data_IF_223926864184
#
_entry.id   IF_223926864184
#
_cell.length_a   1.000
_cell.length_b   1.000
_cell.length_c   1.000
_cell.angle_alpha   90.00
_cell.angle_beta   90.00
_cell.angle_gamma   90.00
#
_symmetry.space_group_name_H-M   'P 1'
#
loop_
_entity.id
_entity.type
_entity.pdbx_description
1 polymer ?
#
# COMPACT_ATOMS: atom_id res chain seq x y z
N UNK A 1 10.34 15.85 -25.54
CA UNK A 1 9.68 15.37 -24.70
C UNK A 1 10.67 14.52 -24.05
N UNK A 2 11.81 13.96 -24.47
CA UNK A 2 11.94 12.36 -24.25
C UNK A 2 13.41 12.73 -22.98
N UNK A 3 13.82 13.32 -22.87
CA UNK A 3 15.23 13.06 -21.80
C UNK A 3 14.90 13.46 -20.23
N UNK A 4 13.66 14.04 -20.20
CA UNK A 4 12.62 14.35 -18.79
C UNK A 4 11.98 13.13 -18.27
N UNK A 5 11.68 12.24 -19.02
CA UNK A 5 11.20 10.87 -18.62
C UNK A 5 11.91 9.76 -18.27
N UNK A 6 13.44 10.16 -19.19
CA UNK A 6 14.44 9.45 -18.46
C UNK A 6 15.46 9.51 -17.46
N UNK A 7 14.76 10.79 -17.18
CA UNK A 7 15.59 11.38 -15.81
C UNK A 7 15.04 10.86 -14.66
N UNK A 8 13.85 11.02 -14.77
CA UNK A 8 12.89 9.92 -13.95
C UNK A 8 13.38 8.56 -13.37
N UNK A 9 13.48 7.88 -14.32
CA UNK A 9 13.72 6.41 -14.56
C UNK A 9 15.21 6.50 -14.07
N UNK A 10 16.18 6.97 -14.48
CA UNK A 10 17.71 7.20 -13.36
C UNK A 10 17.82 7.28 -11.90
N UNK A 11 16.33 7.69 -11.28
CA UNK A 11 16.39 7.88 -9.76
C UNK A 11 16.16 6.63 -9.07
N UNK A 12 15.97 5.64 -10.01
CA UNK A 12 15.82 4.07 -9.07
C UNK A 12 17.01 3.64 -8.35
N UNK A 13 16.92 2.83 -7.12
CA UNK A 13 17.63 2.01 -6.78
C UNK A 13 18.82 3.43 -5.74
N UNK A 14 19.99 3.35 -5.25
CA UNK A 14 20.65 4.25 -3.96
C UNK A 14 20.78 5.54 -4.40
N UNK A 15 20.20 6.31 -5.14
CA UNK A 15 19.46 7.67 -5.22
C UNK A 15 17.76 7.71 -4.90
N UNK A 16 17.23 6.75 -4.86
CA UNK A 16 16.10 6.69 -4.69
C UNK A 16 15.82 7.39 -2.95
N UNK A 17 14.71 8.51 -2.89
CA UNK A 17 14.68 8.92 -1.26
C UNK A 17 13.95 7.42 -0.50
N UNK A 18 12.90 6.75 -0.93
CA UNK A 18 13.00 5.69 -0.25
C UNK A 18 13.27 4.18 -0.49
N UNK A 19 14.82 4.39 -0.86
CA UNK A 19 15.29 3.14 -0.60
C UNK A 19 15.58 2.71 0.50
N UNK A 20 15.28 1.52 1.26
CA UNK A 20 15.06 0.75 2.65
C UNK A 20 14.51 1.60 3.24
N UNK A 21 13.06 2.09 2.57
CA UNK A 21 11.84 2.07 3.80
C UNK A 21 10.68 1.51 3.02
N UNK A 22 10.12 0.77 3.83
CA UNK A 22 9.04 -0.12 4.30
C UNK A 22 7.84 0.83 4.86
N UNK A 23 6.63 1.15 4.43
CA UNK A 23 5.51 1.87 4.84
C UNK A 23 4.41 0.86 5.12
N UNK A 24 4.23 0.16 6.01
CA UNK A 24 2.86 -0.80 5.94
C UNK A 24 1.10 0.27 6.04
N UNK A 25 0.52 -0.31 5.36
CA UNK A 25 -0.82 0.82 5.37
C UNK A 25 -1.89 0.29 6.24
N UNK A 26 -2.26 0.66 6.96
CA UNK A 26 -3.75 0.13 7.64
C UNK A 26 -4.60 1.11 7.86
N UNK A 27 -5.73 -0.04 8.27
CA UNK A 27 -6.82 1.03 8.43
C UNK A 27 -8.54 -0.30 7.87
N UNK A 28 -9.72 -0.30 8.40
CA UNK A 28 -10.69 -0.70 7.55
C UNK A 28 -10.90 -0.89 6.48
N UNK A 29 -12.30 -1.54 5.86
CA UNK A 29 -12.55 -1.53 4.65
C UNK A 29 -13.32 -0.15 4.55
N UNK A 30 -13.12 0.58 3.63
CA UNK A 30 -14.29 1.86 3.38
C UNK A 30 -13.25 3.21 3.94
N UNK A 31 -12.01 2.53 4.82
CA UNK A 31 -11.28 3.98 4.95
C UNK A 31 -10.52 4.30 4.50
N UNK A 32 -10.57 4.14 3.43
CA UNK A 32 -9.80 5.21 2.35
C UNK A 32 -8.68 5.13 1.94
N UNK A 33 -7.79 3.90 2.44
CA UNK A 33 -6.74 3.77 2.59
C UNK A 33 -5.70 3.98 1.12
N UNK A 34 -6.36 3.94 0.15
CA UNK A 34 -5.38 3.96 -1.24
C UNK A 34 -5.42 5.63 -1.72
N UNK A 35 -6.59 6.00 -1.23
CA UNK A 35 -6.83 7.33 -1.53
C UNK A 35 -5.79 7.95 -0.67
N UNK A 36 -5.83 7.67 0.92
CA UNK A 36 -4.57 8.54 1.30
C UNK A 36 -3.45 8.53 1.54
N UNK A 37 -3.39 7.21 0.73
CA UNK A 37 -1.53 6.64 0.69
C UNK A 37 -1.19 7.32 -0.57
N UNK A 38 -2.24 7.64 -1.40
CA UNK A 38 -1.78 8.67 -2.89
C UNK A 38 -1.49 9.84 -2.72
N UNK A 39 -2.24 10.26 -1.63
CA UNK A 39 -2.46 12.05 -0.76
C UNK A 39 -1.05 11.65 -0.54
N UNK A 40 -0.78 10.78 0.62
CA UNK A 40 0.11 11.36 1.21
C UNK A 40 1.49 10.99 0.89
N UNK A 41 1.33 10.44 -0.07
CA UNK A 41 2.68 9.88 -0.68
C UNK A 41 3.54 10.46 -2.39
N UNK A 42 1.85 10.39 -2.60
CA UNK A 42 1.76 10.48 -4.42
C UNK A 42 2.17 9.09 -5.16
N UNK A 43 2.43 8.11 -4.11
CA UNK A 43 2.35 6.67 -4.84
C UNK A 43 0.93 6.00 -4.95
N UNK A 44 0.55 5.42 -6.05
CA UNK A 44 -0.53 4.40 -6.39
C UNK A 44 -0.35 3.34 -6.82
N UNK A 45 -1.23 1.97 -6.54
CA UNK A 45 -1.14 0.77 -6.94
C UNK A 45 -2.27 1.48 -8.39
N UNK A 46 -1.76 0.45 -9.39
CA UNK A 46 -2.54 0.20 -10.62
C UNK A 46 -4.12 0.10 -10.04
N UNK A 47 -5.02 0.46 -11.29
CA UNK A 47 -6.55 0.30 -10.94
C UNK A 47 -7.19 -0.08 -12.16
N UNK A 48 -8.35 -0.90 -12.38
CA UNK A 48 -9.20 -1.34 -13.46
C UNK A 48 -10.05 -0.18 -13.13
N UNK A 49 -10.55 -0.04 -14.46
CA UNK A 49 -11.63 0.75 -14.79
C UNK A 49 -12.61 -0.16 -14.90
N UNK A 50 -13.80 -0.14 -14.40
CA UNK A 50 -15.02 -1.24 -14.84
C UNK A 50 -15.88 -0.71 -15.66
N UNK A 51 -15.43 -0.82 -16.88
CA UNK A 51 -16.55 -0.53 -18.12
C UNK A 51 -17.39 -1.58 -18.79
N UNK A 52 -18.82 -1.35 -19.34
CA UNK A 52 -19.84 -2.38 -19.72
C UNK A 52 -18.69 -2.95 -21.25
N UNK A 53 -17.88 -2.01 -22.02
CA UNK A 53 -17.44 -2.50 -22.89
C UNK A 53 -16.14 -3.18 -23.20
N UNK A 54 -15.06 -2.00 -22.44
CA UNK A 54 -13.31 -2.35 -22.09
C UNK A 54 -13.06 -1.92 -21.19
N UNK A 55 -12.46 -2.51 -20.19
CA UNK A 55 -12.23 -2.09 -19.03
C UNK A 55 -10.42 -1.02 -19.49
N UNK A 56 -10.49 0.05 -19.15
CA UNK A 56 -9.22 1.22 -18.76
C UNK A 56 -8.17 0.53 -17.69
N UNK A 57 -7.05 -0.14 -17.80
CA UNK A 57 -6.17 -0.22 -16.84
C UNK A 57 -5.84 1.07 -16.69
N UNK A 58 -5.86 1.80 -15.56
CA UNK A 58 -4.97 3.01 -15.14
C UNK A 58 -3.70 2.27 -14.32
N UNK A 59 -2.71 2.80 -14.84
CA UNK A 59 -0.90 2.17 -14.29
C UNK A 59 -0.93 2.64 -13.25
N UNK A 60 -0.58 1.63 -12.25
CA UNK A 60 0.16 2.16 -10.51
C UNK A 60 0.95 3.56 -11.06
N UNK A 61 1.30 4.40 -10.05
CA UNK A 61 2.04 5.48 -9.99
C UNK A 61 3.32 5.76 -9.17
N UNK A 62 4.60 5.52 -9.43
CA UNK A 62 5.65 6.07 -7.84
C UNK A 62 5.61 7.61 -8.06
N UNK A 63 5.31 7.67 -7.14
CA UNK A 63 5.32 8.75 -6.34
C UNK A 63 6.90 9.82 -5.99
N UNK A 64 6.80 11.26 -5.74
CA UNK A 64 8.55 11.76 -5.79
C UNK A 64 9.12 11.16 -4.64
N UNK A 65 9.17 9.81 -4.02
CA UNK A 65 9.78 9.50 -2.87
C UNK A 65 10.05 7.93 -3.42
N UNK A 66 9.56 7.80 -4.83
CA UNK A 66 9.95 6.30 -5.25
C UNK A 66 9.22 4.98 -4.86
N UNK A 67 7.98 5.21 -4.09
CA UNK A 67 7.93 4.14 -3.31
C UNK A 67 7.01 3.14 -4.25
N UNK A 68 6.90 1.74 -4.02
CA UNK A 68 6.07 0.97 -4.74
C UNK A 68 4.98 0.27 -4.04
N UNK A 69 3.94 0.19 -4.44
CA UNK A 69 2.51 -0.01 -4.00
C UNK A 69 2.46 -1.70 -4.06
N UNK A 70 2.80 -2.70 -3.01
CA UNK A 70 2.79 -3.50 -2.53
C UNK A 70 0.96 -3.87 -2.42
N UNK A 71 -0.01 -4.22 -2.94
CA UNK A 71 -1.70 -3.96 -3.70
C UNK A 71 -2.01 -5.97 -4.35
N UNK A 72 -2.46 -6.72 -3.36
CA UNK A 72 -2.89 -7.82 -4.66
C UNK A 72 -4.48 -7.50 -4.80
N UNK A 73 -5.27 -6.20 -4.53
CA UNK A 73 -6.42 -5.88 -5.16
C UNK A 73 -6.37 -5.65 -7.15
N UNK A 74 -5.53 -5.28 -7.19
CA UNK A 74 -5.16 -4.76 -8.91
C UNK A 74 -4.90 -6.63 -9.56
N UNK A 75 -4.34 -7.08 -8.95
CA UNK A 75 -4.56 -8.95 -9.68
C UNK A 75 -5.67 -9.24 -9.32
N UNK A 76 -6.33 -9.39 -8.22
CA UNK A 76 -7.83 -9.66 -8.30
C UNK A 76 -8.93 -8.56 -9.02
N UNK A 77 -8.77 -7.75 -9.45
CA UNK A 77 -9.68 -7.19 -9.89
C UNK A 77 -9.10 -7.55 -11.98
N UNK A 78 -8.41 -7.36 -12.11
CA UNK A 78 -7.56 -8.32 -13.46
C UNK A 78 -8.28 -10.07 -13.86
N UNK A 79 -8.32 -10.06 -12.74
CA UNK A 79 -8.99 -11.98 -12.24
C UNK A 79 -10.11 -11.33 -12.60
N UNK A 80 -11.04 -11.06 -12.11
CA UNK A 80 -12.39 -11.29 -11.62
C UNK A 80 -12.99 -10.36 -13.38
N UNK A 81 -12.18 -9.41 -13.99
CA UNK A 81 -12.69 -8.86 -15.09
C UNK A 81 -12.68 -10.17 -16.14
N UNK A 82 -11.56 -10.88 -16.01
CA UNK A 82 -10.85 -11.92 -17.04
C UNK A 82 -11.97 -12.98 -16.66
N UNK A 83 -12.53 -13.23 -15.72
CA UNK A 83 -13.74 -14.47 -15.62
C UNK A 83 -15.04 -13.78 -15.55
N UNK A 84 -14.95 -12.15 -16.28
CA UNK A 84 -16.47 -11.99 -16.56
C UNK A 84 -16.97 -11.49 -15.32
N UNK A 85 -16.91 -11.96 -14.53
CA UNK A 85 -17.27 -11.42 -12.37
C UNK A 85 -18.10 -9.96 -12.78
N UNK A 86 -18.85 -10.21 -12.17
CA UNK A 86 -19.30 -8.62 -11.45
C UNK A 86 -18.51 -8.05 -10.51
N UNK A 87 -18.21 -6.72 -10.39
CA UNK A 87 -17.45 -6.06 -9.65
C UNK A 87 -18.27 -5.94 -8.37
N UNK A 88 -19.50 -5.86 -8.20
CA UNK A 88 -20.45 -5.77 -7.25
C UNK A 88 -20.53 -7.11 -6.65
N UNK A 89 -19.50 -7.66 -5.46
CA UNK A 89 -19.40 -8.82 -4.88
C UNK A 89 -20.85 -9.09 -3.58
N UNK A 90 -21.12 -8.21 -3.60
CA UNK A 90 -22.97 -8.33 -2.36
C UNK A 90 -23.38 -9.33 -3.54
N UNK A 91 -23.46 -9.35 -4.63
CA UNK A 91 -24.50 -10.26 -5.78
C UNK A 91 -23.96 -11.48 -5.77
N UNK A 92 -22.75 -11.68 -5.41
CA UNK A 92 -22.02 -13.03 -5.64
C UNK A 92 -22.93 -14.20 -5.15
N UNK A 93 -23.01 -15.36 -5.70
CA UNK A 93 -23.65 -16.66 -5.29
C UNK A 93 -22.46 -17.38 -4.81
N UNK A 94 -22.67 -18.80 -4.07
CA UNK A 94 -21.58 -19.40 -3.41
C UNK A 94 -20.14 -19.89 -4.50
N UNK A 95 -20.91 -20.46 -5.73
CA UNK A 95 -19.61 -20.53 -6.89
C UNK A 95 -18.83 -19.46 -7.22
N UNK A 96 -19.43 -18.16 -7.47
CA UNK A 96 -18.36 -17.18 -7.27
C UNK A 96 -17.69 -16.25 -6.45
N UNK A 97 -18.31 -17.01 -5.60
CA UNK A 97 -17.82 -16.32 -3.95
C UNK A 97 -16.58 -17.84 -4.18
N UNK A 98 -16.39 -18.94 -4.13
CA UNK A 98 -15.46 -19.75 -4.58
C UNK A 98 -14.54 -19.39 -6.04
N UNK A 99 -14.66 -18.67 -6.97
CA UNK A 99 -14.02 -18.40 -8.20
C UNK A 99 -13.27 -17.36 -7.37
N UNK A 100 -14.01 -16.43 -6.70
CA UNK A 100 -13.51 -14.74 -6.44
C UNK A 100 -12.30 -15.70 -5.56
N UNK A 101 -12.01 -16.69 -4.64
CA UNK A 101 -11.14 -16.93 -3.68
C UNK A 101 -9.97 -17.59 -4.53
N UNK A 102 -10.53 -18.27 -5.39
CA UNK A 102 -8.91 -18.79 -6.25
C UNK A 102 -8.42 -17.85 -7.16
N UNK A 103 -9.16 -16.79 -7.36
CA UNK A 103 -8.62 -15.39 -8.20
C UNK A 103 -7.85 -14.96 -7.08
N UNK A 104 -8.42 -14.45 -6.10
CA UNK A 104 -7.54 -13.63 -5.35
C UNK A 104 -6.41 -14.19 -4.55
N UNK A 105 -6.50 -16.01 -4.57
CA UNK A 105 -5.07 -16.77 -4.02
C UNK A 105 -3.94 -16.79 -4.93
N UNK A 106 -4.41 -16.69 -6.18
CA UNK A 106 -3.54 -16.07 -7.02
C UNK A 106 -2.64 -14.94 -7.36
N UNK A 107 -3.76 -14.04 -7.28
CA UNK A 107 -3.39 -12.81 -7.65
C UNK A 107 -2.18 -12.18 -6.30
N UNK A 108 -2.36 -12.70 -5.02
CA UNK A 108 -1.42 -12.36 -3.56
C UNK A 108 0.07 -13.32 -3.80
N UNK A 109 -0.21 -14.47 -4.95
CA UNK A 109 1.07 -15.41 -4.92
C UNK A 109 1.70 -14.40 -6.07
N UNK A 110 0.86 -13.63 -7.43
CA UNK A 110 1.91 -12.50 -8.32
C UNK A 110 2.47 -11.31 -7.27
N UNK A 111 1.52 -10.87 -6.22
CA UNK A 111 1.73 -9.57 -5.59
C UNK A 111 3.26 -9.86 -4.69
N UNK A 112 3.43 -11.61 -4.47
CA UNK A 112 4.42 -11.69 -3.07
C UNK A 112 5.72 -12.00 -4.23
N UNK A 113 5.45 -12.42 -5.16
CA UNK A 113 6.93 -12.01 -6.28
C UNK A 113 7.39 -11.25 -6.45
N UNK A 114 6.52 -9.77 -6.72
CA UNK A 114 6.84 -8.81 -6.99
C UNK A 114 7.08 -7.79 -5.89
N UNK A 115 6.53 -7.84 -4.74
CA UNK A 115 7.31 -7.74 -3.51
C UNK A 115 8.67 -8.01 -3.33
N UNK A 116 8.76 -9.48 -3.53
CA UNK A 116 9.94 -9.74 -3.57
C UNK A 116 11.24 -9.63 -4.52
N UNK A 117 11.09 -9.00 -5.33
CA UNK A 117 12.00 -8.42 -6.73
C UNK A 117 12.13 -7.16 -6.03
N UNK A 118 11.27 -6.59 -5.59
CA UNK A 118 11.43 -4.78 -4.82
C UNK A 118 12.21 -4.71 -3.85
N UNK A 119 12.15 -5.86 -2.92
CA UNK A 119 12.98 -6.27 -1.86
C UNK A 119 14.40 -6.04 -2.22
N UNK A 120 14.73 -7.23 -3.07
CA UNK A 120 15.94 -7.45 -3.73
C UNK A 120 16.43 -6.36 -4.15
N UNK A 121 15.91 -5.61 -4.99
CA UNK A 121 15.94 -4.08 -5.41
C UNK A 121 16.21 -3.23 -4.38
N UNK A 122 15.99 -3.04 -2.86
CA UNK A 122 15.83 -2.29 -2.06
C UNK A 122 14.78 -0.95 -1.94
N UNK A 123 14.43 -1.33 -3.19
CA UNK A 123 13.57 -0.15 -3.47
C UNK A 123 12.11 -0.05 -2.29
N UNK A 124 11.61 1.41 -2.08
CA UNK A 124 10.62 1.50 -1.12
C UNK A 124 9.47 1.42 -1.59
N UNK A 125 8.63 0.73 -0.28
CA UNK A 125 7.91 0.00 -0.26
C UNK A 125 6.19 0.48 0.21
N UNK A 126 5.58 0.70 0.14
CA UNK A 126 4.02 0.90 0.62
C UNK A 126 2.85 -0.81 0.49
N UNK A 127 3.35 -1.39 1.55
CA UNK A 127 2.58 -2.83 1.86
C UNK A 127 1.08 -2.53 2.65
N UNK A 128 0.24 -2.53 1.43
CA UNK A 128 -1.18 -2.28 1.30
C UNK A 128 -1.80 -3.27 2.34
N UNK A 129 -1.82 -3.30 3.34
CA UNK A 129 -2.94 -4.21 3.96
C UNK A 129 -4.29 -3.14 5.31
N UNK A 130 -4.97 -4.57 5.85
CA UNK A 130 -5.65 -3.96 6.99
C UNK A 130 -4.97 -4.01 8.32
N UNK A 131 -3.83 -4.93 8.57
CA UNK A 131 -2.87 -4.79 9.88
C UNK A 131 -3.84 -5.23 10.30
N UNK A 132 -4.90 -6.12 10.65
CA UNK A 132 -6.13 -6.67 11.97
C UNK A 132 -5.51 -7.76 12.88
N UNK A 133 -4.04 -7.96 11.63
CA UNK A 133 -3.49 -9.10 12.81
C UNK A 133 -2.17 -8.90 13.06
N UNK A 134 -2.11 -8.28 14.71
CA UNK A 134 -0.47 -7.72 14.66
C UNK A 134 0.87 -8.50 14.75
N UNK A 135 0.25 -9.91 15.24
CA UNK A 135 1.47 -11.09 15.01
C UNK A 135 1.85 -11.29 13.44
N UNK A 136 1.54 -11.17 12.89
CA UNK A 136 1.72 -11.72 11.37
C UNK A 136 2.47 -10.35 10.76
N UNK A 137 1.90 -8.74 11.23
CA UNK A 137 2.35 -7.66 10.58
C UNK A 137 4.20 -8.02 11.29
N UNK A 138 3.89 -8.18 12.97
CA UNK A 138 5.25 -8.25 13.80
C UNK A 138 6.54 -8.99 12.80
N UNK A 139 6.08 -9.83 12.25
CA UNK A 139 6.89 -11.32 11.22
C UNK A 139 7.18 -10.44 10.01
N UNK A 140 6.21 -10.02 9.54
CA UNK A 140 6.40 -8.91 8.43
C UNK A 140 7.45 -8.24 8.51
N UNK A 141 7.05 -6.93 9.36
CA UNK A 141 8.24 -6.01 9.67
C UNK A 141 9.42 -6.75 9.84
N UNK A 142 9.97 -7.31 11.10
CA UNK A 142 11.02 -8.32 11.43
C UNK A 142 11.65 -8.65 10.10
N UNK A 143 11.32 -9.52 9.04
CA UNK A 143 11.74 -9.80 8.34
C UNK A 143 12.57 -9.17 7.28
N UNK A 144 11.75 -7.78 6.81
CA UNK A 144 12.40 -6.53 5.95
C UNK A 144 13.16 -6.00 7.63
N UNK A 145 13.04 -5.58 8.17
CA UNK A 145 14.33 -5.37 9.36
C UNK A 145 15.46 -5.87 9.30
N UNK A 146 15.37 -7.18 9.00
CA UNK A 146 17.10 -8.40 9.21
C UNK A 146 17.39 -7.85 7.83
N UNK A 147 16.76 -7.84 6.63
CA UNK A 147 17.52 -6.99 5.12
C UNK A 147 17.78 -5.54 5.10
N UNK A 148 17.16 -5.07 6.71
CA UNK A 148 17.71 -3.32 6.16
C UNK A 148 16.93 -2.54 6.19
N UNK A 149 15.64 -2.56 6.29
CA UNK A 149 14.96 -1.85 6.11
C UNK A 149 14.19 -1.39 7.64
N UNK A 150 14.09 0.27 7.19
CA UNK A 150 13.88 0.84 8.18
C UNK A 150 11.90 1.11 7.85
N UNK A 151 11.10 0.48 8.94
CA UNK A 151 9.79 0.12 8.43
C UNK A 151 9.21 1.23 9.35
N UNK A 152 7.64 1.49 8.75
CA UNK A 152 6.56 2.55 9.61
C UNK A 152 5.35 2.02 8.80
N UNK A 153 4.60 2.65 10.13
CA UNK A 153 3.11 2.35 10.02
C UNK A 153 2.11 3.56 9.48
N UNK A 154 1.41 4.06 8.54
CA UNK A 154 0.76 4.88 8.09
C UNK A 154 -0.91 4.19 8.30
N UNK A 155 -1.31 4.64 9.45
CA UNK A 155 -2.86 3.92 9.69
C UNK A 155 -4.12 5.38 9.53
N UNK A 156 -4.93 5.04 8.60
CA UNK A 156 -6.11 5.08 8.45
C UNK A 156 -6.86 5.12 8.98
N UNK A 157 -7.21 5.91 9.82
CA UNK A 157 -8.41 6.37 10.61
C UNK A 157 -9.73 6.80 10.19
N UNK A 158 -10.72 5.98 10.34
CA UNK A 158 -12.37 7.06 10.00
C UNK A 158 -13.08 6.33 10.87
N UNK A 159 -14.42 7.16 11.07
CA UNK A 159 -15.75 6.48 11.83
C UNK A 159 -16.26 5.75 10.74
N UNK A 160 -16.90 4.73 11.68
CA UNK A 160 -17.85 3.48 10.97
C UNK A 160 -18.54 4.33 9.77
N UNK A 161 -19.59 5.19 9.89
CA UNK A 161 -20.38 5.52 8.84
C UNK A 161 -19.62 6.23 7.65
N UNK A 162 -18.58 7.07 7.88
CA UNK A 162 -18.08 7.30 6.85
C UNK A 162 -17.47 6.18 5.81
N UNK A 163 -17.08 4.83 6.63
CA UNK A 163 -16.29 4.07 6.27
C UNK A 163 -17.32 2.96 5.22
N UNK A 164 -18.93 2.91 5.80
CA UNK A 164 -19.98 2.21 4.77
C UNK A 164 -20.10 3.16 3.92
N UNK A 165 -20.62 4.23 3.75
CA UNK A 165 -20.70 5.60 2.79
C UNK A 165 -19.40 5.04 1.85
N UNK A 166 -18.54 5.18 1.98
CA UNK A 166 -17.13 5.16 1.22
C UNK A 166 -17.01 3.78 0.57
N UNK A 167 -17.97 2.78 1.08
CA UNK A 167 -18.10 1.22 0.90
C UNK A 167 -18.82 1.40 -0.07
N UNK A 168 -20.46 2.22 -0.07
CA UNK A 168 -21.68 2.28 -0.70
C UNK A 168 -21.46 3.02 -2.47
N UNK A 169 -20.03 3.77 -1.94
CA UNK A 169 -20.13 4.67 -3.45
C UNK A 169 -19.03 3.82 -4.51
N UNK A 170 -18.84 2.51 -3.97
CA UNK A 170 -17.58 2.02 -4.79
C UNK A 170 -18.18 0.78 -5.79
N UNK A 171 -17.26 0.98 -6.83
CA UNK A 171 -17.80 -0.27 -8.09
C UNK A 171 -17.75 -1.24 -7.25
N UNK A 172 -16.42 -1.89 -6.72
CA UNK A 172 -16.30 -3.30 -5.81
C UNK A 172 -16.72 -3.05 -4.54
N UNK A 173 -18.41 -3.48 -4.44
CA UNK A 173 -18.69 -3.44 -3.35
C UNK A 173 -18.71 -4.17 -2.30
N UNK A 174 -18.52 -4.26 -0.57
CA UNK A 174 -18.50 -5.18 0.12
C UNK A 174 -19.57 -5.45 1.09
N UNK A 175 -20.40 -6.09 1.38
CA UNK A 175 -21.37 -6.43 2.53
C UNK A 175 -21.09 -5.72 3.33
N UNK A 176 -21.85 -4.91 4.63
CA UNK A 176 -22.08 -4.08 5.61
C UNK A 176 -21.46 -4.36 6.67
N UNK A 177 -21.62 -5.51 6.60
CA UNK A 177 -21.19 -6.71 7.92
C UNK A 177 -19.51 -7.07 7.92
N UNK A 178 -19.06 -7.11 6.59
CA UNK A 178 -17.82 -7.06 6.41
C UNK A 178 -17.09 -5.78 6.73
N UNK A 179 -17.49 -4.58 6.21
CA UNK A 179 -16.87 -3.38 6.66
C UNK A 179 -17.27 -3.28 7.82
N UNK A 180 -18.20 -3.80 8.42
CA UNK A 180 -18.05 -3.41 10.31
C UNK A 180 -17.09 -4.34 10.94
N UNK A 181 -17.29 -5.96 10.32
CA UNK A 181 -16.26 -6.66 10.68
C UNK A 181 -14.74 -6.37 11.08
N UNK A 182 -14.65 -5.85 9.69
CA UNK A 182 -13.18 -5.37 9.53
C UNK A 182 -12.64 -3.64 9.87
N UNK A 183 -13.73 -2.94 10.27
CA UNK A 183 -13.42 -1.49 10.74
C UNK A 183 -13.30 -1.69 12.16
N UNK A 184 -13.96 -2.80 13.54
CA UNK A 184 -13.55 -2.92 14.67
C UNK A 184 -12.76 -3.73 14.94
N UNK A 185 -11.87 -4.64 14.06
CA UNK A 185 -10.93 -5.19 13.90
C UNK A 185 -10.05 -4.55 14.12
N UNK A 186 -9.46 -3.35 13.19
CA UNK A 186 -8.81 -2.61 13.16
C UNK A 186 -8.53 -1.56 14.35
N UNK A 187 -9.32 -0.96 14.66
CA UNK A 187 -9.88 -0.03 16.24
C UNK A 187 -9.10 -0.54 17.09
N UNK A 188 -9.49 -2.38 17.64
CA UNK A 188 -9.25 -3.05 18.48
C UNK A 188 -7.87 -3.30 18.97
N UNK A 189 -6.83 -3.11 17.68
CA UNK A 189 -5.43 -3.53 17.20
C UNK A 189 -4.62 -2.10 16.92
N UNK A 190 -5.10 -0.94 17.53
CA UNK A 190 -4.49 0.56 16.88
C UNK A 190 -3.63 0.65 17.75
N UNK A 191 -3.94 0.47 19.17
CA UNK A 191 -2.87 0.84 19.99
C UNK A 191 -1.45 -0.19 20.18
N UNK A 192 -2.01 -1.26 19.96
CA UNK A 192 -0.90 -2.23 19.43
C UNK A 192 0.34 -1.83 18.52
N UNK A 193 -0.39 -1.56 16.94
CA UNK A 193 0.20 -1.09 16.20
C UNK A 193 0.98 0.11 16.50
N UNK A 194 0.08 1.03 17.07
CA UNK A 194 1.45 2.13 17.49
C UNK A 194 2.57 1.78 18.10
N UNK A 195 2.29 0.61 18.84
CA UNK A 195 3.68 0.40 19.96
C UNK A 195 4.06 -0.34 19.07
N UNK A 196 4.50 -1.40 18.12
CA UNK A 196 5.08 -1.58 17.12
C UNK A 196 5.94 -0.78 16.64
N UNK A 197 5.48 0.73 16.11
CA UNK A 197 6.34 1.32 15.26
C UNK A 197 6.41 2.96 16.34
N UNK A 198 7.28 2.84 17.40
CA UNK A 198 7.30 4.28 18.47
C UNK A 198 7.92 5.07 17.52
N UNK A 199 7.59 6.05 17.44
CA UNK A 199 8.43 7.55 16.23
C UNK A 199 8.11 7.34 15.17
N UNK A 200 7.48 6.46 14.22
CA UNK A 200 7.26 6.07 13.18
C UNK A 200 6.02 5.40 12.62
N UNK A 201 4.72 6.06 13.42
CA UNK A 201 3.42 5.36 13.34
C UNK A 201 2.92 7.23 13.16
N UNK A 202 2.50 7.10 11.70
CA UNK A 202 1.61 8.35 11.51
C UNK A 202 -0.17 7.80 11.31
N UNK A 203 -0.73 8.87 12.34
CA UNK A 203 -1.82 8.54 12.20
C UNK A 203 -2.79 9.48 11.03
N UNK A 204 -3.64 9.03 10.09
CA UNK A 204 -4.47 9.57 8.97
C UNK A 204 -5.75 9.56 9.40
N UNK A 205 -6.67 10.92 9.86
CA UNK A 205 -8.11 10.97 10.10
C UNK A 205 -8.18 10.85 9.16
N UNK A 206 -9.02 10.52 8.29
CA UNK A 206 -9.75 10.32 6.63
C UNK A 206 -11.52 10.73 6.99
N UNK A 207 -11.85 10.95 8.34
CA UNK A 207 -13.20 11.46 7.91
C UNK A 207 -14.11 12.75 7.11
N UNK A 208 -13.76 12.49 5.90
CA UNK A 208 -14.32 13.19 4.76
C UNK A 208 -12.82 14.61 5.35
N UNK A 209 -11.84 14.08 4.95
CA UNK A 209 -10.74 14.94 5.79
C UNK A 209 -10.24 16.06 4.56
N UNK A 210 -10.11 17.08 4.68
CA UNK A 210 -9.94 18.67 4.04
C UNK A 210 -8.01 18.22 3.06
N UNK A 211 -7.96 18.78 2.11
CA UNK A 211 -6.78 18.78 1.98
C UNK A 211 -5.24 18.86 2.70
N UNK A 212 -5.46 19.53 3.48
CA UNK A 212 -4.91 20.60 4.35
C UNK A 212 -4.52 19.33 5.63
N UNK A 213 -5.10 18.03 5.95
CA UNK A 213 -4.90 16.84 6.44
C UNK A 213 -3.67 15.77 5.67
N UNK A 214 -4.23 15.63 4.31
CA UNK A 214 -3.28 15.11 3.42
C UNK A 214 -1.65 15.65 3.36
N UNK A 215 -1.87 17.41 2.63
CA UNK A 215 -0.91 17.90 3.11
C UNK A 215 0.30 17.88 4.14
N UNK A 216 -0.54 18.16 5.77
CA UNK A 216 0.25 17.91 6.67
C UNK A 216 1.02 15.99 6.85
N UNK A 217 -0.08 14.80 6.42
CA UNK A 217 0.72 13.78 6.53
C UNK A 217 1.89 13.89 5.19
N UNK A 218 1.60 14.66 4.14
CA UNK A 218 2.54 14.43 3.45
C UNK A 218 4.07 14.97 3.88
N UNK A 219 4.59 16.00 4.39
CA UNK A 219 4.73 16.85 5.01
C UNK A 219 5.61 15.91 5.63
N UNK A 220 4.94 15.00 6.78
CA UNK A 220 5.55 14.05 7.86
C UNK A 220 6.14 12.98 7.53
N UNK A 221 5.19 12.20 6.77
CA UNK A 221 5.89 11.30 5.81
C UNK A 221 7.30 11.13 5.32
N UNK A 222 7.04 12.52 4.53
CA UNK A 222 8.23 12.91 3.82
C UNK A 222 9.64 13.19 4.79
N UNK A 223 9.09 13.75 5.82
CA UNK A 223 10.72 14.10 6.92
C UNK A 223 10.96 12.50 7.13
N UNK A 224 9.95 11.87 7.27
CA UNK A 224 10.56 9.82 7.73
C UNK A 224 11.12 9.53 6.45
N UNK A 225 10.89 9.64 5.58
CA UNK A 225 11.32 9.15 4.14
C UNK A 225 13.21 9.75 4.18
N UNK A 226 13.08 10.52 4.58
CA UNK A 226 14.12 11.49 4.06
C UNK A 226 15.51 11.26 5.30
N UNK A 227 14.56 10.56 6.60
CA UNK A 227 15.97 9.59 7.74
C UNK A 227 16.80 8.88 7.06
N UNK A 228 17.95 9.31 7.18
CA UNK A 228 18.84 7.89 6.51
C UNK A 228 18.13 6.81 7.11
N UNK A 229 19.02 5.26 6.80
CA UNK A 229 18.62 4.51 7.38
C UNK A 229 19.69 3.89 8.54
N UNK A 230 18.49 3.28 9.14
CA UNK A 230 18.94 3.22 10.51
C UNK A 230 19.80 2.22 10.82
N UNK A 231 19.43 1.27 9.70
CA UNK A 231 20.59 -0.15 9.76
C UNK A 231 22.54 -0.66 8.89
N UNK A 232 23.09 -0.85 9.85
CA UNK A 232 24.33 -0.52 9.41
C UNK A 232 24.35 -1.68 8.28
N UNK A 233 23.33 -2.72 8.11
CA UNK A 233 23.63 -3.52 6.51
C UNK A 233 22.96 -2.64 5.49
N UNK A 234 21.71 -1.37 5.58
CA UNK A 234 21.47 -0.67 4.33
C UNK A 234 22.77 0.33 4.46
N UNK A 235 23.43 1.08 4.94
CA UNK A 235 24.30 2.04 5.29
C UNK A 235 25.09 1.30 4.06
N UNK A 236 26.12 0.07 4.59
CA UNK A 236 27.45 -0.47 4.19
C UNK A 236 26.64 -0.98 2.30
N UNK A 237 25.58 -1.23 2.19
CA UNK A 237 25.33 -1.52 0.93
C UNK A 237 25.05 -0.50 0.11
N UNK A 238 24.77 1.06 0.66
CA UNK A 238 24.55 2.15 0.02
C UNK A 238 26.04 2.85 -0.54
N UNK A 239 26.68 2.58 0.74
CA UNK A 239 28.17 3.10 0.34
C UNK A 239 28.78 2.38 -0.86
N UNK A 240 28.93 0.59 -0.76
CA UNK A 240 29.11 0.12 -1.92
C UNK A 240 28.70 0.37 -3.05
N UNK A 241 27.48 0.83 -3.41
CA UNK A 241 26.46 1.01 -4.59
C UNK A 241 27.46 2.30 -5.18
N UNK A 242 27.25 3.28 -4.43
CA UNK A 242 27.45 4.74 -4.82
C UNK A 242 29.33 4.64 -5.11
N UNK A 243 30.02 3.74 -4.23
CA UNK A 243 31.28 3.78 -4.57
C UNK A 243 31.63 2.69 -6.15
N UNK A 244 30.68 1.98 -6.75
CA UNK A 244 30.34 1.45 -7.80
C UNK A 244 29.83 2.24 -8.99
N UNK A 245 29.24 3.13 -8.75
CA UNK A 245 28.77 4.25 -9.63
C UNK A 245 29.94 5.17 -9.80
N UNK A 246 30.55 5.56 -9.06
CA UNK A 246 31.90 6.73 -9.26
C UNK A 246 32.64 5.94 -10.16
N UNK A 247 32.75 4.87 -10.47
CA UNK A 247 33.93 4.71 -10.87
C UNK A 247 33.24 4.07 -12.40
#
# INVERSE_FOLDING_TARGET
>A
MIFGEFKQNLLEGVYDPGIFKAFFLAGGAGSGKSYSAEKATGSAAGKFEWHDSMSKVKPGKTGPYGLKVVNSDEQLEFGLMKAKMHSDMTKYSDDETMEKERIRKRGKKITKKREQLWINGRLGLIIDGTAKNPQKLTMQKQSLEAVGYSTYMIFVNTSLDVALQNNAGRARKLKDEVVRATWEEVQLVKDQLANLFPGRFVEILNNRAGEDVFRKSFVEIGKLIKRPPSSPLAKAWIAHELESKAR
#
